data_IF_892525311677
#
_entry.id   IF_892525311677
#
_cell.length_a   1.000
_cell.length_b   1.000
_cell.length_c   1.000
_cell.angle_alpha   90.00
_cell.angle_beta   90.00
_cell.angle_gamma   90.00
#
_symmetry.space_group_name_H-M   'P 1'
#
loop_
_entity.id
_entity.type
_entity.pdbx_description
1 polymer ?
#
# COMPACT_ATOMS: atom_id res chain seq x y z
N UNK A 1 27.67 -29.22 -4.76
CA UNK A 1 27.48 -29.08 -5.64
C UNK A 1 27.12 -27.29 -6.19
N UNK A 2 28.59 -26.74 -7.06
CA UNK A 2 28.70 -25.79 -6.83
C UNK A 2 28.10 -25.32 -7.92
N UNK A 3 27.52 -23.72 -7.44
CA UNK A 3 27.17 -22.90 -8.59
C UNK A 3 27.93 -22.62 -9.49
N UNK A 4 27.67 -22.70 -11.24
CA UNK A 4 28.02 -22.36 -12.13
C UNK A 4 27.97 -20.59 -13.02
N UNK A 5 28.60 -19.95 -11.84
CA UNK A 5 28.96 -18.31 -12.10
C UNK A 5 29.37 -18.14 -13.64
N UNK A 6 28.83 -17.64 -14.70
CA UNK A 6 29.68 -17.68 -15.84
C UNK A 6 29.75 -15.98 -15.89
N UNK A 7 30.78 -15.27 -15.90
CA UNK A 7 31.12 -13.99 -16.09
C UNK A 7 30.63 -13.66 -17.62
N UNK A 8 30.68 -12.06 -17.35
CA UNK A 8 30.25 -10.58 -18.09
C UNK A 8 31.07 -10.15 -19.56
N UNK A 9 30.40 -10.47 -20.52
CA UNK A 9 31.06 -10.14 -22.00
C UNK A 9 31.03 -8.54 -21.71
N UNK A 10 31.96 -7.39 -22.09
CA UNK A 10 31.87 -6.91 -22.24
C UNK A 10 32.70 -6.34 -23.95
N UNK A 11 31.58 -5.61 -24.91
CA UNK A 11 31.87 -5.21 -26.15
C UNK A 11 32.21 -4.02 -26.07
N UNK A 12 33.57 -3.39 -26.91
CA UNK A 12 33.60 -2.45 -27.49
C UNK A 12 32.96 -1.26 -29.07
N UNK A 13 32.66 -0.36 -28.83
CA UNK A 13 32.32 0.82 -29.42
C UNK A 13 32.83 0.99 -30.62
N UNK A 14 32.18 1.51 -31.96
CA UNK A 14 32.84 2.01 -33.42
C UNK A 14 31.24 2.44 -33.49
N UNK A 15 31.59 3.51 -34.65
CA UNK A 15 30.50 4.45 -34.87
C UNK A 15 29.69 4.13 -36.14
N UNK A 16 28.49 4.77 -36.54
CA UNK A 16 27.89 5.62 -37.19
C UNK A 16 26.90 5.28 -37.90
N UNK A 17 25.97 5.90 -38.59
CA UNK A 17 25.25 6.67 -39.59
C UNK A 17 23.12 6.05 -39.41
N UNK A 18 22.81 7.31 -39.53
CA UNK A 18 21.31 7.35 -39.35
C UNK A 18 20.63 7.59 -40.83
N UNK A 19 19.76 6.71 -41.29
CA UNK A 19 19.06 7.99 -41.81
C UNK A 19 17.61 7.36 -41.76
N UNK A 20 16.69 8.37 -41.37
CA UNK A 20 15.34 8.53 -41.83
C UNK A 20 14.07 8.75 -40.92
N UNK A 21 13.95 10.05 -40.85
CA UNK A 21 12.66 11.30 -39.82
C UNK A 21 12.04 10.86 -41.05
N UNK A 22 10.45 10.55 -41.17
CA UNK A 22 9.25 10.99 -41.69
C UNK A 22 8.44 10.61 -40.35
N UNK A 23 8.42 11.82 -40.03
CA UNK A 23 7.30 12.73 -40.22
C UNK A 23 6.12 12.21 -39.55
N UNK A 24 5.78 12.24 -37.84
CA UNK A 24 4.31 11.79 -37.52
C UNK A 24 3.57 13.23 -37.38
N UNK A 25 3.13 13.89 -38.32
CA UNK A 25 2.40 15.26 -37.53
C UNK A 25 1.14 15.16 -36.90
N UNK A 26 0.62 14.10 -36.99
CA UNK A 26 -0.53 13.89 -36.45
C UNK A 26 -0.75 13.88 -34.46
N UNK A 27 0.36 14.54 -33.75
CA UNK A 27 0.11 14.54 -32.36
C UNK A 27 0.23 15.19 -31.96
N UNK A 28 0.17 16.64 -32.18
CA UNK A 28 0.54 18.33 -31.73
C UNK A 28 -0.36 18.85 -31.05
N UNK A 29 -1.70 18.17 -30.91
CA UNK A 29 -2.89 19.23 -30.72
C UNK A 29 -3.07 19.27 -29.20
N UNK A 30 -2.12 18.97 -27.84
CA UNK A 30 -2.53 18.62 -26.44
C UNK A 30 -1.04 19.14 -25.77
N UNK A 31 -1.30 20.97 -26.02
CA UNK A 31 -0.63 21.77 -24.62
C UNK A 31 0.86 20.98 -24.49
N UNK A 32 1.53 20.75 -25.42
CA UNK A 32 3.14 19.92 -25.52
C UNK A 32 3.72 21.29 -24.98
N UNK A 33 4.57 21.55 -23.77
CA UNK A 33 5.36 22.76 -23.59
C UNK A 33 6.77 22.43 -24.57
N UNK A 34 6.64 23.49 -25.31
CA UNK A 34 7.60 23.58 -26.22
C UNK A 34 9.19 23.88 -25.38
N UNK A 35 9.61 22.61 -25.51
CA UNK A 35 11.02 21.98 -24.89
C UNK A 35 11.84 22.64 -26.01
N UNK A 36 12.73 23.76 -25.52
CA UNK A 36 14.00 23.92 -26.79
C UNK A 36 14.76 22.99 -26.83
N UNK A 37 15.10 22.12 -26.65
CA UNK A 37 15.98 21.07 -26.84
C UNK A 37 14.64 19.60 -26.43
N UNK A 38 14.99 18.06 -27.37
CA UNK A 38 13.94 17.35 -27.36
C UNK A 38 14.26 16.59 -25.97
N UNK A 39 13.35 16.11 -25.11
CA UNK A 39 13.73 15.40 -23.58
C UNK A 39 14.72 14.21 -24.02
N UNK A 40 16.21 14.24 -22.85
CA UNK A 40 16.71 13.01 -23.15
C UNK A 40 16.09 11.93 -23.37
N UNK A 41 16.37 10.97 -23.76
CA UNK A 41 15.94 9.59 -23.55
C UNK A 41 17.25 8.92 -23.01
N UNK A 42 17.04 8.85 -21.34
CA UNK A 42 18.34 8.37 -20.98
C UNK A 42 18.86 6.99 -20.82
N UNK A 43 17.65 6.43 -20.90
CA UNK A 43 17.66 4.57 -21.17
C UNK A 43 17.43 3.78 -22.51
N UNK A 44 17.49 4.69 -23.49
CA UNK A 44 18.12 4.46 -24.89
C UNK A 44 19.63 4.02 -24.65
N UNK A 45 19.71 5.93 -24.56
CA UNK A 45 21.51 6.54 -24.89
C UNK A 45 22.23 5.20 -24.08
N UNK A 46 22.26 5.19 -22.62
CA UNK A 46 22.76 4.51 -21.86
C UNK A 46 23.06 2.69 -22.71
N UNK A 47 21.84 2.34 -22.81
CA UNK A 47 21.70 0.93 -22.44
C UNK A 47 21.44 0.48 -24.03
N UNK A 48 21.11 1.41 -25.02
CA UNK A 48 20.57 0.89 -26.42
C UNK A 48 19.49 0.04 -26.46
N UNK A 49 18.85 -0.32 -27.85
CA UNK A 49 17.89 -0.80 -27.68
C UNK A 49 17.91 -2.80 -27.85
N UNK A 50 18.89 -2.98 -28.29
CA UNK A 50 19.09 -4.51 -28.17
C UNK A 50 19.26 -5.15 -26.66
N UNK A 51 20.11 -4.13 -25.87
CA UNK A 51 19.84 -4.62 -24.24
C UNK A 51 18.54 -5.34 -24.01
N UNK A 52 17.09 -4.02 -24.38
CA UNK A 52 16.04 -4.25 -23.91
C UNK A 52 15.02 -5.29 -24.53
N UNK A 53 15.73 -5.71 -25.74
CA UNK A 53 15.87 -6.83 -26.86
C UNK A 53 16.15 -8.08 -26.17
N UNK A 54 16.83 -8.21 -25.46
CA UNK A 54 17.70 -9.44 -24.99
C UNK A 54 17.09 -9.93 -23.79
N UNK A 55 16.06 -8.69 -23.00
CA UNK A 55 15.21 -9.38 -21.26
C UNK A 55 14.16 -10.11 -22.04
N UNK A 56 14.19 -11.39 -21.02
CA UNK A 56 13.20 -12.21 -20.86
C UNK A 56 11.62 -11.51 -21.11
N UNK A 57 11.00 -12.85 -21.59
CA UNK A 57 9.48 -12.47 -21.14
C UNK A 57 8.97 -13.33 -20.46
N UNK A 58 9.27 -13.21 -19.01
CA UNK A 58 9.19 -13.99 -17.73
C UNK A 58 9.01 -13.21 -16.75
N UNK A 59 8.04 -13.92 -15.50
CA UNK A 59 8.12 -13.24 -14.25
C UNK A 59 9.40 -13.07 -13.44
N UNK A 60 9.02 -11.56 -13.01
CA UNK A 60 10.63 -11.81 -12.23
C UNK A 60 10.82 -10.48 -11.54
N UNK A 61 11.98 -10.29 -10.74
CA UNK A 61 12.16 -8.62 -10.20
C UNK A 61 13.50 -8.08 -10.88
N UNK A 62 12.81 -6.84 -10.82
CA UNK A 62 14.21 -5.91 -11.60
C UNK A 62 14.59 -5.00 -10.59
N UNK A 63 15.80 -4.73 -10.30
CA UNK A 63 16.75 -3.73 -9.58
C UNK A 63 17.60 -2.96 -10.38
N UNK A 64 17.25 -1.38 -10.18
CA UNK A 64 17.89 -0.23 -10.14
C UNK A 64 18.97 0.09 -9.44
N UNK A 65 20.21 0.64 -10.02
CA UNK A 65 21.28 1.10 -9.58
C UNK A 65 21.90 2.40 -9.91
N UNK A 66 22.00 3.16 -8.95
CA UNK A 66 23.03 4.60 -9.63
C UNK A 66 24.00 4.29 -10.41
N UNK A 67 24.97 5.35 -10.07
CA UNK A 67 26.37 5.57 -11.03
C UNK A 67 27.55 5.08 -9.44
N UNK A 68 27.15 4.93 -8.46
CA UNK A 68 28.08 4.83 -7.05
C UNK A 68 27.66 2.82 -7.00
N UNK A 69 26.68 2.37 -7.73
CA UNK A 69 26.57 1.39 -7.45
C UNK A 69 25.29 1.21 -6.37
N UNK A 70 24.63 2.21 -5.90
CA UNK A 70 23.77 1.66 -5.02
C UNK A 70 22.07 1.25 -5.55
N UNK A 71 21.63 0.34 -5.00
CA UNK A 71 20.49 -0.05 -4.78
C UNK A 71 19.31 0.69 -4.62
N UNK A 72 18.97 1.50 -5.78
CA UNK A 72 17.94 2.96 -5.67
C UNK A 72 16.38 2.03 -5.83
N UNK A 73 15.91 1.08 -6.73
CA UNK A 73 15.01 0.82 -7.29
C UNK A 73 14.71 -0.75 -7.18
N UNK A 74 14.03 -0.78 -6.47
CA UNK A 74 13.33 -2.60 -6.96
C UNK A 74 11.73 -2.75 -7.31
N UNK A 75 11.53 -3.82 -8.29
CA UNK A 75 10.35 -3.77 -8.51
C UNK A 75 9.84 -4.99 -9.42
N UNK A 76 8.93 -5.64 -9.26
CA UNK A 76 8.37 -6.71 -9.62
C UNK A 76 7.72 -6.70 -10.77
N UNK A 77 7.52 -7.68 -11.75
CA UNK A 77 7.36 -7.85 -12.98
C UNK A 77 6.12 -8.98 -13.65
N UNK A 78 4.80 -9.54 -14.05
CA UNK A 78 4.68 -10.42 -14.91
C UNK A 78 4.98 -10.79 -16.29
N UNK A 79 6.05 -9.66 -17.00
CA UNK A 79 6.93 -9.90 -17.80
C UNK A 79 7.83 -9.05 -17.74
N UNK A 80 9.24 -9.36 -17.38
CA UNK A 80 10.47 -8.44 -17.02
C UNK A 80 10.93 -7.58 -18.24
N UNK A 81 10.60 -7.76 -19.43
CA UNK A 81 10.73 -7.32 -20.95
C UNK A 81 9.68 -6.33 -21.05
N UNK A 82 8.57 -6.54 -20.73
CA UNK A 82 7.35 -5.09 -20.85
C UNK A 82 7.80 -4.10 -20.08
N UNK A 83 7.91 -4.78 -18.71
CA UNK A 83 7.99 -3.70 -17.78
C UNK A 83 9.35 -2.58 -17.83
N UNK A 84 10.41 -3.33 -18.22
CA UNK A 84 11.58 -2.63 -18.28
C UNK A 84 11.48 -1.68 -19.82
N UNK A 85 10.60 -2.13 -20.46
CA UNK A 85 10.31 -1.40 -21.70
C UNK A 85 9.47 -0.46 -21.53
N UNK A 86 8.96 0.08 -20.44
CA UNK A 86 7.74 1.09 -19.86
C UNK A 86 8.64 2.34 -19.53
N UNK A 87 9.76 2.08 -19.00
CA UNK A 87 10.79 2.81 -18.18
C UNK A 87 11.84 3.27 -19.81
N UNK A 88 11.53 2.35 -20.53
CA UNK A 88 12.38 3.58 -21.85
C UNK A 88 11.59 4.72 -22.35
N UNK A 89 10.30 4.41 -22.20
CA UNK A 89 9.36 5.72 -22.77
C UNK A 89 9.23 6.71 -21.92
N UNK A 90 9.55 6.93 -21.02
CA UNK A 90 9.03 8.02 -19.27
C UNK A 90 9.84 9.15 -19.94
N UNK A 91 8.62 10.26 -19.85
CA UNK A 91 8.50 11.64 -19.93
C UNK A 91 7.76 12.45 -19.77
N UNK A 92 8.85 13.55 -18.97
CA UNK A 92 8.66 14.53 -18.25
C UNK A 92 7.35 15.16 -17.75
N UNK A 93 6.34 15.15 -19.29
CA UNK A 93 5.27 15.77 -19.34
C UNK A 93 3.96 14.83 -19.47
N UNK A 94 4.16 13.36 -18.96
CA UNK A 94 3.69 12.29 -18.78
C UNK A 94 3.57 11.52 -17.88
N UNK A 95 4.69 11.22 -17.43
CA UNK A 95 5.12 10.95 -15.98
C UNK A 95 5.25 11.62 -14.81
N UNK A 96 5.57 10.67 -13.47
CA UNK A 96 5.40 11.82 -12.43
C UNK A 96 7.02 11.95 -12.27
N UNK A 97 7.42 13.49 -12.36
CA UNK A 97 8.35 13.81 -11.44
C UNK A 97 9.61 13.01 -10.43
N UNK A 98 8.69 11.58 -10.16
CA UNK A 98 9.88 10.73 -9.42
C UNK A 98 10.04 9.78 -9.94
N UNK A 99 9.42 9.59 -11.33
CA UNK A 99 9.70 8.28 -12.12
C UNK A 99 10.54 9.24 -13.12
N UNK A 100 10.77 10.30 -13.54
CA UNK A 100 12.02 10.78 -14.01
C UNK A 100 12.55 11.11 -13.87
N UNK A 101 13.01 11.68 -12.19
CA UNK A 101 14.49 11.88 -11.63
C UNK A 101 15.08 10.21 -11.66
N UNK A 102 14.17 9.15 -11.21
CA UNK A 102 14.31 7.71 -11.10
C UNK A 102 15.18 7.43 -12.63
N UNK A 103 14.38 7.74 -13.63
CA UNK A 103 15.09 7.11 -15.25
C UNK A 103 16.63 7.95 -15.62
N UNK A 104 16.72 8.99 -14.57
CA UNK A 104 17.66 9.63 -15.17
C UNK A 104 18.79 9.33 -14.19
N UNK A 105 18.84 8.46 -13.40
CA UNK A 105 20.12 8.13 -11.85
C UNK A 105 19.95 6.71 -12.15
N UNK A 106 19.47 6.05 -12.71
CA UNK A 106 19.77 4.55 -13.40
C UNK A 106 21.28 4.38 -13.99
N UNK A 107 21.87 3.96 -13.30
CA UNK A 107 23.27 3.27 -14.35
C UNK A 107 23.38 1.60 -14.79
N UNK A 108 22.69 0.89 -13.86
CA UNK A 108 23.04 -0.46 -14.03
C UNK A 108 21.04 -0.65 -13.83
N UNK A 109 21.09 -2.06 -14.26
CA UNK A 109 19.70 -2.77 -14.46
C UNK A 109 20.35 -3.89 -14.11
N UNK A 110 19.41 -4.73 -13.14
CA UNK A 110 19.67 -6.49 -13.17
C UNK A 110 18.39 -6.83 -12.79
N UNK A 111 18.00 -8.15 -12.96
CA UNK A 111 16.64 -8.94 -12.89
C UNK A 111 17.00 -10.48 -12.10
N UNK A 112 15.81 -10.65 -11.49
CA UNK A 112 15.73 -12.21 -11.36
C UNK A 112 15.07 -12.83 -12.11
N UNK A 113 14.53 -13.94 -11.98
CA UNK A 113 13.79 -14.84 -12.84
C UNK A 113 12.93 -15.59 -12.23
N UNK A 114 11.50 -15.47 -12.00
CA UNK A 114 10.60 -15.99 -10.95
C UNK A 114 9.75 -17.37 -11.75
N UNK A 115 9.53 -18.15 -10.74
CA UNK A 115 8.79 -19.30 -11.71
C UNK A 115 7.07 -18.57 -11.74
N UNK A 116 6.73 -17.43 -10.96
CA UNK A 116 5.52 -17.29 -11.20
C UNK A 116 5.54 -15.49 -10.82
N UNK A 117 4.33 -14.70 -11.05
CA UNK A 117 3.98 -13.55 -10.72
C UNK A 117 4.17 -13.39 -8.70
N UNK A 118 3.31 -14.47 -8.69
CA UNK A 118 3.26 -14.43 -7.04
C UNK A 118 4.69 -14.66 -6.46
N UNK A 119 5.54 -15.48 -6.77
CA UNK A 119 6.77 -15.76 -6.70
C UNK A 119 7.70 -14.55 -6.63
N UNK A 120 7.58 -13.56 -7.79
CA UNK A 120 7.97 -12.23 -7.75
C UNK A 120 7.95 -11.70 -7.31
N UNK A 121 6.71 -11.18 -6.24
CA UNK A 121 5.68 -10.54 -5.54
C UNK A 121 6.83 -10.35 -4.10
N UNK A 122 6.59 -11.88 -3.53
CA UNK A 122 7.53 -12.72 -2.28
C UNK A 122 9.06 -11.90 -2.62
N UNK A 123 9.66 -11.95 -3.38
CA UNK A 123 11.23 -11.67 -3.62
C UNK A 123 10.59 -10.58 -3.61
N UNK A 124 10.54 -9.75 -3.97
CA UNK A 124 10.27 -8.04 -4.13
C UNK A 124 10.28 -7.65 -2.62
N UNK A 125 9.20 -7.85 -2.04
CA UNK A 125 8.61 -7.99 -0.56
C UNK A 125 9.95 -8.14 0.54
N UNK A 126 10.58 -9.03 -0.44
CA UNK A 126 11.82 -9.71 0.89
C UNK A 126 12.94 -8.89 0.49
N UNK A 127 13.01 -8.26 -0.68
CA UNK A 127 13.85 -7.58 -1.01
C UNK A 127 14.16 -5.71 -0.54
N UNK A 128 12.80 -5.49 -0.67
CA UNK A 128 12.38 -3.96 0.10
C UNK A 128 12.53 -4.45 1.37
N UNK A 129 12.07 -4.90 2.05
CA UNK A 129 12.62 -5.08 3.31
C UNK A 129 14.13 -5.19 3.80
N UNK A 130 14.74 -5.90 3.03
CA UNK A 130 16.28 -5.80 3.26
C UNK A 130 17.07 -4.78 2.51
N UNK A 131 16.83 -3.39 1.35
CA UNK A 131 17.46 -2.54 0.99
C UNK A 131 16.31 -1.10 1.48
N UNK A 132 15.58 -1.41 1.21
CA UNK A 132 14.90 -0.20 1.67
C UNK A 132 14.88 1.27 0.53
N UNK A 133 15.19 0.71 -0.92
CA UNK A 133 15.33 1.50 -1.48
C UNK A 133 14.73 2.78 -1.58
N UNK A 134 15.54 4.32 -1.67
CA UNK A 134 14.94 5.43 -1.64
C UNK A 134 13.91 5.41 -2.80
N UNK A 135 13.86 5.32 -3.54
CA UNK A 135 12.92 5.35 -4.85
C UNK A 135 11.31 4.23 -4.79
N UNK A 136 11.46 3.42 -3.71
CA UNK A 136 10.64 2.75 -3.43
C UNK A 136 9.46 3.35 -2.48
N UNK A 137 8.32 3.17 -2.33
CA UNK A 137 7.18 3.63 -1.47
C UNK A 137 6.14 3.13 -1.27
N UNK A 138 5.91 1.95 -1.63
CA UNK A 138 4.90 1.32 -1.60
C UNK A 138 5.54 -0.10 -0.63
N UNK A 139 5.21 -0.64 0.47
CA UNK A 139 5.59 -2.02 0.78
C UNK A 139 7.10 -1.96 1.40
N UNK A 140 7.78 -0.74 1.17
CA UNK A 140 8.99 -0.60 2.06
C UNK A 140 8.96 -0.64 3.88
N UNK A 141 7.92 0.27 3.74
CA UNK A 141 7.41 -0.09 5.74
C UNK A 141 6.37 -0.58 5.69
N UNK A 142 6.77 -2.29 6.05
CA UNK A 142 5.29 -2.76 6.37
C UNK A 142 4.80 -2.45 7.87
N UNK A 143 5.70 -2.26 8.76
CA UNK A 143 5.32 -1.77 10.28
C UNK A 143 4.20 -0.34 9.97
N UNK A 144 4.06 0.13 8.79
CA UNK A 144 2.85 1.18 8.77
C UNK A 144 1.25 0.27 9.07
N UNK A 145 1.42 -1.00 9.78
CA UNK A 145 0.26 -1.22 9.97
C UNK A 145 -0.29 -0.67 11.24
N UNK A 146 -1.18 -0.79 11.75
CA UNK A 146 -1.97 -0.80 13.32
C UNK A 146 -2.89 -2.03 13.70
N UNK A 147 -2.64 -1.95 14.85
CA UNK A 147 -3.78 -2.96 15.43
C UNK A 147 -4.53 -1.58 16.11
N UNK A 148 -5.61 -1.96 16.49
CA UNK A 148 -7.13 -1.83 17.51
C UNK A 148 -7.32 -3.15 18.66
N UNK A 149 -7.11 -2.39 19.56
CA UNK A 149 -7.23 -3.12 21.26
C UNK A 149 -8.81 -2.73 21.42
N UNK A 150 -9.34 -3.79 22.18
CA UNK A 150 -10.77 -3.94 22.88
C UNK A 150 -10.58 -4.03 24.30
N UNK A 151 -10.48 -3.52 25.35
CA UNK A 151 -10.93 -3.55 26.92
C UNK A 151 -11.91 -3.48 27.76
N UNK A 152 -12.58 -4.27 28.72
CA UNK A 152 -13.92 -3.70 29.14
C UNK A 152 -13.17 -4.06 30.66
N UNK A 153 -13.35 -2.80 31.36
CA UNK A 153 -13.43 -2.78 32.10
C UNK A 153 -14.51 -1.99 33.29
N UNK A 154 -14.59 -2.31 34.46
CA UNK A 154 -15.74 -1.67 35.48
C UNK A 154 -17.26 -0.73 34.49
N UNK A 155 -17.72 -1.98 33.46
CA UNK A 155 -18.62 -1.00 32.80
C UNK A 155 -18.22 0.01 31.98
N UNK A 156 -16.85 0.18 31.68
CA UNK A 156 -16.71 0.47 30.55
C UNK A 156 -15.51 0.21 29.59
N UNK A 157 -15.78 0.52 28.53
CA UNK A 157 -14.98 0.04 26.75
C UNK A 157 -14.30 0.66 26.40
N UNK A 158 -13.03 0.31 26.73
CA UNK A 158 -11.78 0.73 26.52
C UNK A 158 -11.15 0.29 24.71
N UNK A 159 -11.18 1.81 24.08
CA UNK A 159 -10.72 1.09 22.55
C UNK A 159 -9.43 1.86 22.36
N UNK A 160 -8.69 1.07 21.73
CA UNK A 160 -6.94 1.63 21.55
C UNK A 160 -6.29 1.56 20.37
N UNK A 161 -5.94 2.39 19.61
CA UNK A 161 -5.52 2.09 18.26
C UNK A 161 -3.41 2.54 18.81
N UNK A 162 -2.53 0.99 17.49
CA UNK A 162 -1.51 1.29 18.13
C UNK A 162 -0.55 0.53 17.76
N UNK A 163 0.84 0.35 17.95
CA UNK A 163 1.43 -0.80 17.32
C UNK A 163 2.19 -1.67 18.41
N UNK A 164 2.19 -0.74 19.72
CA UNK A 164 2.50 -1.49 20.77
C UNK A 164 1.55 -1.99 21.62
N UNK A 165 1.91 -3.41 21.56
CA UNK A 165 0.64 -3.95 21.98
C UNK A 165 0.49 -4.30 23.66
N UNK A 166 -0.63 -3.87 24.37
CA UNK A 166 -0.64 -3.91 25.92
C UNK A 166 -1.45 -5.59 26.12
N UNK A 167 -0.81 -6.13 26.59
CA UNK A 167 -1.51 -7.46 27.19
C UNK A 167 -2.96 -7.53 27.79
N UNK A 168 -3.00 -5.96 28.35
CA UNK A 168 -4.50 -6.14 28.81
C UNK A 168 -5.83 -5.52 27.71
N UNK A 169 -5.54 -5.66 26.60
CA UNK A 169 -6.51 -5.33 25.35
C UNK A 169 -6.26 -6.92 24.69
N UNK A 170 -7.49 -6.75 23.99
CA UNK A 170 -7.89 -7.94 23.00
C UNK A 170 -7.93 -7.22 21.63
N UNK A 171 -6.35 -7.47 21.44
CA UNK A 171 -6.07 -6.47 19.71
C UNK A 171 -6.69 -7.15 18.66
N UNK A 172 -6.84 -6.50 17.29
CA UNK A 172 -7.26 -6.94 16.20
C UNK A 172 -6.28 -6.79 15.04
N UNK A 173 -6.19 -6.96 13.78
CA UNK A 173 -5.66 -6.63 13.06
C UNK A 173 -4.41 -6.82 12.35
N UNK A 174 -4.00 -6.40 11.48
CA UNK A 174 -2.83 -5.40 11.08
C UNK A 174 -3.41 -4.83 9.75
N UNK A 175 -3.69 -3.72 10.39
CA UNK A 175 -4.54 -3.12 9.72
C UNK A 175 -3.89 -2.37 8.67
N UNK A 176 -3.93 -1.92 7.40
CA UNK A 176 -3.23 -0.57 6.73
C UNK A 176 -3.97 0.69 7.77
N UNK A 177 -3.11 1.48 7.46
CA UNK A 177 -3.37 3.16 7.86
C UNK A 177 -4.51 3.73 8.09
N UNK A 178 -5.32 3.26 6.78
CA UNK A 178 -6.88 3.40 6.90
C UNK A 178 -7.64 3.50 7.96
N UNK A 179 -7.08 2.12 9.11
CA UNK A 179 -8.04 1.93 9.94
C UNK A 179 -7.87 2.96 11.30
N UNK A 180 -6.82 4.03 11.11
CA UNK A 180 -6.94 5.19 12.26
C UNK A 180 -8.11 6.45 11.93
N UNK A 181 -8.69 6.19 10.54
CA UNK A 181 -9.89 6.60 10.15
C UNK A 181 -11.24 6.01 10.95
N UNK A 182 -10.38 4.89 10.53
CA UNK A 182 -11.95 3.51 11.21
C UNK A 182 -12.06 3.75 12.58
N UNK A 183 -10.82 3.87 13.59
CA UNK A 183 -10.71 3.67 14.61
C UNK A 183 -11.43 5.17 15.34
N UNK A 184 -11.43 6.36 14.31
CA UNK A 184 -11.88 7.75 15.30
C UNK A 184 -13.25 7.98 15.01
N UNK A 185 -14.06 7.10 13.74
CA UNK A 185 -15.29 6.57 13.67
C UNK A 185 -15.97 6.14 14.64
N UNK A 186 -15.54 5.04 14.45
CA UNK A 186 -16.19 4.10 15.57
C UNK A 186 -16.29 4.96 17.10
N UNK A 187 -14.90 5.30 17.75
CA UNK A 187 -14.83 6.51 18.76
C UNK A 187 -16.31 7.54 18.72
N UNK A 188 -16.16 8.11 17.26
CA UNK A 188 -16.94 9.11 17.44
C UNK A 188 -18.68 8.69 17.37
N UNK A 189 -19.10 7.37 16.65
CA UNK A 189 -20.48 6.91 16.70
C UNK A 189 -20.82 6.69 18.08
N UNK A 190 -19.55 5.62 19.15
CA UNK A 190 -19.62 5.34 20.21
C UNK A 190 -19.62 7.08 21.31
N UNK A 191 -19.40 8.13 21.09
CA UNK A 191 -19.36 9.12 21.83
C UNK A 191 -20.51 9.91 21.63
N UNK A 192 -21.44 9.99 20.36
CA UNK A 192 -22.38 10.50 20.57
C UNK A 192 -23.94 9.57 21.21
N UNK A 193 -23.45 8.27 21.12
CA UNK A 193 -24.22 7.22 21.83
C UNK A 193 -24.62 7.69 23.13
N UNK A 194 -23.27 7.52 23.51
CA UNK A 194 -22.94 7.38 25.31
C UNK A 194 -22.75 8.75 26.23
N UNK A 195 -22.46 9.65 25.75
CA UNK A 195 -22.46 10.83 25.83
C UNK A 195 -23.55 11.64 25.96
N UNK A 196 -24.34 11.71 24.71
CA UNK A 196 -25.44 11.81 24.08
C UNK A 196 -25.46 13.40 23.62
N UNK A 197 -24.04 14.21 23.41
CA UNK A 197 -23.75 15.40 23.11
C UNK A 197 -22.69 15.28 21.60
N UNK A 198 -22.45 16.73 21.37
CA UNK A 198 -22.22 17.04 19.88
C UNK A 198 -20.58 16.27 20.17
N UNK A 199 -20.10 15.06 19.46
CA UNK A 199 -18.24 15.03 19.17
C UNK A 199 -17.84 16.37 19.24
N UNK A 200 -16.50 16.30 19.78
CA UNK A 200 -15.70 17.45 20.44
C UNK A 200 -14.99 17.62 18.80
N UNK A 201 -14.88 18.75 18.37
CA UNK A 201 -13.87 19.44 17.08
C UNK A 201 -13.06 19.05 17.00
N UNK A 202 -11.98 18.82 18.12
CA UNK A 202 -10.59 18.00 18.18
C UNK A 202 -10.53 16.84 17.56
N UNK A 203 -11.36 16.34 17.70
CA UNK A 203 -11.36 14.51 17.48
C UNK A 203 -11.34 14.46 15.65
N UNK A 204 -11.50 15.41 15.55
CA UNK A 204 -11.10 15.53 13.56
C UNK A 204 -9.38 16.38 13.17
N UNK A 205 -8.80 16.76 14.36
CA UNK A 205 -7.58 16.71 14.65
C UNK A 205 -6.43 15.57 14.41
N UNK A 206 -5.39 16.04 13.75
CA UNK A 206 -4.23 14.79 13.27
C UNK A 206 -3.69 14.04 14.36
N UNK A 207 -3.66 15.07 15.80
CA UNK A 207 -3.67 14.22 17.09
C UNK A 207 -4.16 13.16 17.15
N UNK A 208 -3.85 12.22 17.19
CA UNK A 208 -4.49 10.63 17.17
C UNK A 208 -4.69 10.46 18.60
N UNK A 209 -5.92 10.21 19.05
CA UNK A 209 -6.55 9.94 20.06
C UNK A 209 -6.24 8.62 20.01
N UNK A 210 -4.94 7.89 20.78
CA UNK A 210 -4.39 6.55 21.09
C UNK A 210 -5.23 5.80 21.85
N UNK A 211 -6.35 6.25 22.82
CA UNK A 211 -7.02 5.50 23.34
C UNK A 211 -8.52 6.48 23.52
N UNK A 212 -9.28 5.48 23.73
CA UNK A 212 -10.67 6.21 23.95
C UNK A 212 -11.42 5.21 25.58
N UNK A 213 -12.66 5.71 26.13
CA UNK A 213 -13.34 5.21 26.63
C UNK A 213 -14.90 5.63 26.67
N UNK A 214 -15.49 4.82 26.96
CA UNK A 214 -17.24 5.28 27.04
C UNK A 214 -17.61 3.96 28.29
N UNK A 215 -18.60 4.32 29.30
CA UNK A 215 -19.39 4.03 30.19
C UNK A 215 -20.71 3.24 29.08
N UNK A 216 -20.50 1.64 28.76
CA UNK A 216 -21.47 1.19 28.20
C UNK A 216 -21.86 0.11 29.11
N UNK A 217 -23.37 -0.45 28.81
CA UNK A 217 -24.24 -1.22 29.75
C UNK A 217 -24.38 -2.18 28.83
N UNK A 218 -24.07 -2.60 27.84
CA UNK A 218 -24.48 -3.66 27.07
C UNK A 218 -23.10 -4.37 26.82
N UNK A 219 -22.97 -5.73 25.55
CA UNK A 219 -22.09 -6.12 25.16
C UNK A 219 -21.09 -5.73 24.20
N UNK A 220 -20.84 -4.25 23.96
CA UNK A 220 -20.55 -3.47 23.11
C UNK A 220 -18.54 -3.78 22.92
N UNK A 221 -18.15 -4.22 23.64
CA UNK A 221 -16.58 -4.45 23.61
C UNK A 221 -16.83 -6.09 22.71
N UNK A 222 -17.63 -7.24 22.93
CA UNK A 222 -18.11 -8.47 22.07
C UNK A 222 -18.21 -7.79 20.94
N UNK A 223 -18.98 -7.13 20.25
CA UNK A 223 -19.77 -6.46 19.34
C UNK A 223 -18.24 -5.89 18.21
N UNK A 224 -17.35 -5.00 19.33
CA UNK A 224 -16.24 -4.38 18.40
C UNK A 224 -15.58 -5.47 18.46
N UNK A 225 -15.45 -6.41 19.33
CA UNK A 225 -14.32 -7.60 18.88
C UNK A 225 -14.76 -8.06 17.69
N UNK A 226 -16.01 -8.72 17.30
CA UNK A 226 -16.59 -9.45 16.27
C UNK A 226 -16.36 -8.45 15.07
N UNK A 227 -16.71 -7.26 14.98
CA UNK A 227 -16.31 -6.56 14.15
C UNK A 227 -14.92 -6.06 13.34
N UNK A 228 -13.89 -5.68 14.47
CA UNK A 228 -12.66 -5.96 14.01
C UNK A 228 -12.13 -7.20 13.94
N UNK A 229 -12.45 -8.23 13.96
CA UNK A 229 -12.01 -9.52 13.79
C UNK A 229 -12.93 -10.17 12.59
N UNK A 230 -13.87 -9.13 11.85
CA UNK A 230 -14.52 -9.53 10.61
C UNK A 230 -15.61 -10.98 10.52
N UNK A 231 -15.93 -11.31 12.03
CA UNK A 231 -16.98 -12.14 12.21
C UNK A 231 -18.51 -11.69 12.07
N UNK A 232 -18.52 -10.50 11.92
CA UNK A 232 -20.43 -10.06 12.05
C UNK A 232 -19.98 -8.50 11.91
N UNK A 233 -21.01 -7.66 11.35
CA UNK A 233 -21.45 -6.43 10.99
C UNK A 233 -22.12 -6.08 12.10
N UNK A 234 -22.14 -6.56 12.80
CA UNK A 234 -23.52 -6.42 13.87
C UNK A 234 -23.31 -5.06 14.44
N UNK A 235 -21.89 -4.50 14.46
CA UNK A 235 -21.76 -3.25 14.98
C UNK A 235 -22.35 -1.86 14.41
N UNK A 236 -22.32 -2.15 13.14
CA UNK A 236 -22.57 -1.22 12.03
C UNK A 236 -24.49 -1.45 11.92
N UNK A 237 -24.76 -2.28 11.89
CA UNK A 237 -26.61 -2.41 11.68
C UNK A 237 -27.10 -1.76 13.41
N UNK A 238 -26.57 -2.06 14.10
CA UNK A 238 -27.24 -1.00 15.62
C UNK A 238 -26.88 0.07 15.15
N UNK A 239 -25.96 1.21 15.00
CA UNK A 239 -25.76 2.61 14.54
C UNK A 239 -26.50 3.21 13.74
N UNK A 240 -26.92 2.11 12.44
CA UNK A 240 -27.90 2.31 11.42
C UNK A 240 -29.57 2.40 11.82
N UNK A 241 -29.88 1.24 12.65
CA UNK A 241 -30.86 1.37 13.30
C UNK A 241 -31.28 2.94 13.97
N UNK A 242 -30.19 3.07 15.04
CA UNK A 242 -30.27 4.61 15.55
C UNK A 242 -30.09 5.87 14.44
N UNK A 243 -29.85 5.92 13.94
CA UNK A 243 -29.65 7.23 12.93
C UNK A 243 -30.98 6.75 12.47
N UNK A 244 -32.17 6.35 12.06
CA UNK A 244 -33.33 6.10 11.52
C UNK A 244 -33.90 6.25 12.56
N UNK A 245 -33.72 6.56 13.81
CA UNK A 245 -34.82 7.06 15.11
C UNK A 245 -34.24 8.97 15.21
N UNK A 246 -34.07 9.73 14.13
CA UNK A 246 -33.74 10.88 14.19
C UNK A 246 -34.13 11.95 15.26
N UNK A 247 -32.89 11.70 16.31
CA UNK A 247 -32.87 12.38 17.57
C UNK A 247 -31.73 13.19 17.35
N UNK A 248 -30.82 13.41 16.70
CA UNK A 248 -29.53 13.96 16.92
C UNK A 248 -29.81 15.32 15.45
N UNK A 249 -28.81 16.22 16.16
CA UNK A 249 -28.98 17.58 14.88
C UNK A 249 -28.41 16.89 13.56
N UNK A 250 -28.92 17.86 12.35
CA UNK A 250 -28.29 17.61 11.23
C UNK A 250 -26.74 17.42 10.78
N UNK A 251 -26.18 18.46 11.29
CA UNK A 251 -24.65 18.10 11.34
C UNK A 251 -24.13 17.23 11.49
N UNK A 252 -24.56 16.40 12.97
CA UNK A 252 -24.14 15.33 13.68
C UNK A 252 -24.63 13.99 12.71
N UNK A 253 -26.39 14.61 12.29
CA UNK A 253 -26.80 13.19 11.47
C UNK A 253 -25.70 12.95 9.91
N UNK A 254 -24.91 13.65 9.26
CA UNK A 254 -24.23 13.84 8.15
C UNK A 254 -22.95 12.96 8.58
N UNK A 255 -22.08 13.59 9.39
CA UNK A 255 -20.74 12.73 9.85
C UNK A 255 -21.32 11.74 10.56
N UNK A 256 -22.10 11.26 10.92
CA UNK A 256 -21.92 9.71 11.41
C UNK A 256 -22.58 9.37 10.16
N UNK A 257 -23.43 9.26 9.07
CA UNK A 257 -23.90 8.59 7.93
C UNK A 257 -22.63 8.39 7.20
N UNK A 258 -21.40 9.74 7.25
CA UNK A 258 -19.55 9.28 6.85
C UNK A 258 -19.35 8.44 7.33
N UNK A 259 -19.48 8.37 8.72
CA UNK A 259 -18.55 7.81 9.49
C UNK A 259 -18.75 6.19 9.49
N UNK A 260 -20.29 5.78 9.33
CA UNK A 260 -20.80 4.78 8.98
C UNK A 260 -20.61 3.84 7.68
N UNK A 261 -20.63 4.75 6.38
CA UNK A 261 -19.64 4.06 5.22
C UNK A 261 -18.38 3.45 5.53
N UNK A 262 -17.66 4.62 5.97
CA UNK A 262 -16.27 4.94 6.40
C UNK A 262 -15.72 3.05 7.15
N UNK A 263 -17.18 3.01 8.07
CA UNK A 263 -16.48 1.84 8.75
C UNK A 263 -17.10 0.67 8.21
N UNK A 264 -17.93 0.75 7.41
CA UNK A 264 -18.91 -0.34 6.06
C UNK A 264 -17.28 -0.79 4.99
N UNK A 265 -16.89 0.79 4.69
CA UNK A 265 -15.24 0.16 3.46
C UNK A 265 -14.05 -0.53 4.35
N UNK A 266 -14.01 -0.30 5.94
CA UNK A 266 -13.09 -0.58 6.51
C UNK A 266 -12.99 -2.18 7.05
N UNK A 267 -14.30 -2.92 7.41
CA UNK A 267 -15.27 -4.10 7.40
C UNK A 267 -14.90 -4.65 6.30
N UNK A 268 -15.46 -4.25 4.73
CA UNK A 268 -15.51 -5.24 3.60
C UNK A 268 -14.00 -5.85 3.41
N UNK A 269 -12.97 -4.72 3.41
CA UNK A 269 -11.79 -3.79 2.74
C UNK A 269 -10.42 -4.46 3.93
N UNK A 270 -11.09 -4.34 5.24
CA UNK A 270 -9.95 -4.77 6.45
C UNK A 270 -10.67 -5.36 7.24
N UNK A 271 -11.57 -6.05 7.76
CA UNK A 271 -11.58 -7.04 8.82
C UNK A 271 -11.81 -8.27 8.21
N UNK A 272 -12.84 -8.29 7.39
CA UNK A 272 -13.42 -9.35 6.22
C UNK A 272 -12.05 -9.65 5.58
N UNK A 273 -10.87 -9.12 4.96
CA UNK A 273 -9.67 -9.64 5.04
C UNK A 273 -8.72 -10.11 5.92
N UNK A 274 -8.53 -9.64 7.09
CA UNK A 274 -7.57 -10.34 8.09
C UNK A 274 -8.63 -11.79 8.89
N UNK A 275 -9.77 -11.83 8.75
CA UNK A 275 -10.73 -13.13 8.37
C UNK A 275 -10.18 -13.87 7.68
N UNK A 276 -10.21 -13.66 6.57
CA UNK A 276 -9.57 -14.57 5.38
C UNK A 276 -8.16 -14.81 5.67
N UNK A 277 -7.47 -14.09 6.03
CA UNK A 277 -6.08 -15.02 5.98
C UNK A 277 -5.95 -15.15 7.33
N UNK A 278 -6.64 -15.32 8.69
CA UNK A 278 -6.57 -16.27 9.85
C UNK A 278 -7.55 -17.28 9.47
N UNK A 279 -8.04 -17.31 8.31
CA UNK A 279 -8.58 -18.97 8.42
C UNK A 279 -8.20 -20.02 7.73
N UNK A 280 -6.86 -18.84 6.60
CA UNK A 280 -6.02 -19.86 5.75
C UNK A 280 -4.65 -20.22 6.85
N UNK A 281 -4.50 -19.58 7.83
CA UNK A 281 -3.12 -19.59 8.67
C UNK A 281 -3.74 -19.60 10.00
N UNK A 282 -4.64 -20.72 10.73
CA UNK A 282 -5.07 -20.87 11.63
C UNK A 282 -4.20 -21.09 12.97
N UNK A 283 -4.31 -19.73 13.98
CA UNK A 283 -3.35 -19.73 15.54
C UNK A 283 -3.91 -18.51 15.85
N UNK A 284 -3.62 -18.67 16.98
CA UNK A 284 -3.70 -17.53 18.23
C UNK A 284 -3.19 -16.05 17.89
N UNK A 285 -1.94 -16.53 17.29
CA UNK A 285 -1.31 -15.00 17.18
C UNK A 285 -1.58 -13.92 16.51
N UNK A 286 -1.32 -12.85 16.38
CA UNK A 286 -1.97 -11.50 15.51
C UNK A 286 -0.92 -11.80 14.43
N UNK A 287 -1.66 -11.63 13.08
CA UNK A 287 -0.90 -11.25 11.74
C UNK A 287 0.40 -10.27 11.83
N UNK A 288 1.10 -10.71 11.50
CA UNK A 288 2.78 -9.47 11.23
C UNK A 288 2.06 -8.80 10.07
N UNK A 289 2.77 -7.25 10.22
CA UNK A 289 2.23 -6.41 8.95
C UNK A 289 3.33 -7.31 7.69
N UNK A 290 4.43 -7.96 8.31
CA UNK A 290 4.59 -8.28 6.71
C UNK A 290 4.17 -9.45 6.19
N UNK A 291 3.42 -10.90 7.29
CA UNK A 291 2.79 -12.03 6.60
C UNK A 291 1.78 -11.83 6.04
N UNK A 292 0.67 -9.91 6.59
CA UNK A 292 -0.18 -9.45 5.77
C UNK A 292 0.14 -9.02 3.94
N UNK A 293 1.22 -8.44 3.85
CA UNK A 293 1.70 -7.73 2.92
C UNK A 293 2.17 -9.32 1.92
N UNK A 294 2.71 -10.13 2.32
CA UNK A 294 3.56 -11.61 1.61
C UNK A 294 1.80 -12.24 1.18
N UNK A 295 1.44 -12.27 2.11
CA UNK A 295 -0.17 -12.82 1.75
C UNK A 295 -0.98 -12.25 0.81
N UNK A 296 -1.50 -10.54 0.70
CA UNK A 296 -1.64 -9.81 -0.17
C UNK A 296 -1.50 -10.17 -1.62
N UNK A 297 0.09 -10.26 -1.35
CA UNK A 297 1.21 -10.94 -2.83
C UNK A 297 0.58 -12.24 -3.57
N UNK A 298 0.61 -13.20 -2.26
CA UNK A 298 -0.29 -14.29 -3.20
C UNK A 298 -1.23 -13.77 -3.51
N UNK A 299 -2.43 -13.27 -2.80
CA UNK A 299 -3.82 -13.63 -3.16
C UNK A 299 -4.28 -12.85 -4.77
N UNK A 300 -3.42 -12.28 -4.81
CA UNK A 300 -3.75 -10.84 -5.50
C UNK A 300 -2.81 -11.23 -7.00
N UNK A 301 -2.21 -12.19 -7.42
CA UNK A 301 -1.41 -12.55 -8.44
C UNK A 301 -1.72 -13.17 -9.30
#
# INVERSE_FOLDING_TARGET
MGLDVRPRRRIRSMPDESPGTELTEAAAERGSQLWLFPPAKPMNERFGAEFFRAIPRKPGVYSFRDGEGTLIYVGKAKSLRDRLNSYRYVHPDRDSRKTWRLVNEIREITWEECESHAAALLRENALLREHRPRFNRANVWPWAAVYIGVREEDERVHLRVGRELDPQFQWHGAYKSFAIQAFNAMCRLLHARYHNDATPLNWFSTDHAREFSVSSADCMADRLSEFLSGRSSGFLTEFESEQANESLPFASQELALHDLVLLEQFYEKGATRIRKIRAEQPGDELISPEELVDWVAVQGA
#
